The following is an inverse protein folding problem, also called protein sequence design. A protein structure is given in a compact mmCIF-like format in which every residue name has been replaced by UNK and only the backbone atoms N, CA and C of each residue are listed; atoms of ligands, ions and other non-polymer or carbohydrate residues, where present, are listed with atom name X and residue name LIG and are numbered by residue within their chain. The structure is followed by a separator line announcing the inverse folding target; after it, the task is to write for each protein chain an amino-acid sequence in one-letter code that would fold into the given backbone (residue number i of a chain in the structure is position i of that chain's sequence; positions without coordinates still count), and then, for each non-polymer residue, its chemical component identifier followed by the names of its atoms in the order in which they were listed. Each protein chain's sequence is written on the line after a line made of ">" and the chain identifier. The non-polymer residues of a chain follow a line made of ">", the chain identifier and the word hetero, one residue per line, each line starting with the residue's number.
data_IF_175191696747
#
_entry.id   IF_175191696747
#
_cell.length_a   1.000
_cell.length_b   1.000
_cell.length_c   1.000
_cell.angle_alpha   90.00
_cell.angle_beta   90.00
_cell.angle_gamma   90.00
#
_symmetry.space_group_name_H-M   'P 1'
#
loop_
_entity.id
_entity.type
_entity.pdbx_description
1 polymer ?
#
# COMPACT_ATOMS: atom_id res chain seq x y z
N UNK A 1 -39.27 31.05 -29.41
CA UNK A 1 -37.79 31.29 -29.69
C UNK A 1 -36.80 32.78 -29.54
N UNK A 2 -37.35 34.15 -30.23
CA UNK A 2 -36.99 34.98 -30.23
C UNK A 2 -36.38 35.82 -28.85
N UNK A 3 -37.23 35.46 -27.48
CA UNK A 3 -36.87 35.98 -26.08
C UNK A 3 -35.94 34.92 -25.47
N UNK A 4 -35.92 34.05 -25.75
CA UNK A 4 -35.19 32.83 -25.09
C UNK A 4 -33.52 33.50 -25.62
N UNK A 5 -33.58 33.07 -27.27
CA UNK A 5 -32.53 33.69 -27.56
C UNK A 5 -31.25 35.28 -27.31
N UNK A 6 -32.33 36.05 -26.94
CA UNK A 6 -32.23 37.25 -26.26
C UNK A 6 -31.65 37.07 -25.04
N UNK A 7 -32.03 36.17 -24.02
CA UNK A 7 -31.96 36.08 -22.82
C UNK A 7 -30.56 35.08 -22.29
N UNK A 8 -30.34 34.58 -23.29
CA UNK A 8 -29.09 33.42 -23.22
C UNK A 8 -27.82 34.55 -23.65
N UNK A 9 -28.23 35.51 -24.71
CA UNK A 9 -27.33 36.81 -25.51
C UNK A 9 -26.89 37.43 -24.15
N UNK A 10 -27.53 38.17 -23.58
CA UNK A 10 -28.11 38.93 -21.79
C UNK A 10 -27.15 37.88 -20.79
N UNK A 11 -27.44 37.06 -20.82
CA UNK A 11 -26.77 36.07 -19.72
C UNK A 11 -25.54 35.77 -19.60
N UNK A 12 -24.93 35.31 -21.44
CA UNK A 12 -23.49 35.03 -22.18
C UNK A 12 -22.80 36.62 -21.73
N UNK A 13 -23.52 37.89 -22.14
CA UNK A 13 -22.64 39.01 -22.04
C UNK A 13 -22.05 39.00 -20.56
N UNK A 14 -23.27 38.84 -19.62
CA UNK A 14 -23.30 39.76 -18.42
C UNK A 14 -21.87 38.68 -17.71
N UNK A 15 -21.56 37.04 -18.10
CA UNK A 15 -20.82 36.42 -17.18
C UNK A 15 -19.40 36.71 -18.25
N UNK A 16 -19.04 37.23 -19.31
CA UNK A 16 -18.03 37.67 -19.81
C UNK A 16 -17.37 38.96 -19.21
N UNK A 17 -18.11 39.92 -19.08
CA UNK A 17 -18.30 40.99 -18.42
C UNK A 17 -17.76 41.29 -16.76
N UNK A 18 -17.91 40.05 -16.05
CA UNK A 18 -17.55 39.79 -14.78
C UNK A 18 -16.05 38.99 -14.53
N UNK A 19 -15.49 39.79 -14.05
CA UNK A 19 -13.96 39.11 -14.45
C UNK A 19 -14.20 37.95 -13.07
N UNK A 20 -14.97 38.10 -12.37
CA UNK A 20 -15.36 36.99 -10.91
C UNK A 20 -15.67 35.46 -11.20
N UNK A 21 -16.27 35.67 -12.78
CA UNK A 21 -16.83 34.52 -13.20
C UNK A 21 -16.17 33.66 -13.92
N UNK A 22 -15.89 34.35 -14.81
CA UNK A 22 -14.44 34.13 -15.63
C UNK A 22 -13.26 32.77 -15.00
N UNK A 23 -12.92 33.79 -13.27
CA UNK A 23 -11.71 33.54 -12.62
C UNK A 23 -12.56 31.88 -11.99
N UNK A 24 -14.26 32.09 -10.95
CA UNK A 24 -14.39 30.68 -10.95
C UNK A 24 -14.59 29.30 -11.84
N UNK A 25 -15.27 30.00 -12.81
CA UNK A 25 -15.23 29.23 -14.14
C UNK A 25 -13.91 28.80 -14.92
N UNK A 26 -12.73 29.43 -14.90
CA UNK A 26 -12.07 28.86 -15.50
C UNK A 26 -10.79 28.70 -15.16
N UNK A 27 -10.11 30.01 -14.39
CA UNK A 27 -8.79 30.00 -13.50
C UNK A 27 -8.51 29.17 -12.66
N UNK A 28 -10.01 28.89 -11.66
CA UNK A 28 -9.73 27.96 -10.43
C UNK A 28 -9.85 26.53 -10.83
N UNK A 29 -10.60 25.97 -11.76
CA UNK A 29 -10.48 24.85 -12.28
C UNK A 29 -9.14 24.26 -12.70
N UNK A 30 -8.71 25.30 -13.52
CA UNK A 30 -7.15 25.00 -14.49
C UNK A 30 -6.27 25.40 -13.02
N UNK A 31 -6.42 26.05 -12.01
CA UNK A 31 -5.03 26.12 -11.10
C UNK A 31 -5.46 24.68 -10.32
N UNK A 32 -6.58 23.90 -9.91
CA UNK A 32 -6.78 23.41 -9.20
C UNK A 32 -6.11 21.78 -9.96
N UNK A 33 -6.79 21.69 -11.19
CA UNK A 33 -5.75 20.72 -12.34
C UNK A 33 -4.43 20.79 -12.61
N UNK A 34 -3.70 22.19 -12.15
CA UNK A 34 -2.02 22.10 -12.19
C UNK A 34 -1.67 21.75 -11.26
N UNK A 35 -2.56 22.23 -9.21
CA UNK A 35 -2.11 21.56 -8.53
C UNK A 35 -1.81 19.97 -7.97
N UNK A 36 -3.55 19.25 -8.79
CA UNK A 36 -3.19 18.13 -8.91
C UNK A 36 -2.04 17.16 -9.50
N UNK A 37 -1.95 17.76 -11.21
CA UNK A 37 -1.31 17.47 -11.49
C UNK A 37 0.29 17.10 -10.92
N UNK A 38 0.77 18.67 -10.48
CA UNK A 38 2.12 18.59 -9.74
C UNK A 38 2.46 18.68 -8.36
N UNK A 39 1.16 18.46 -7.58
CA UNK A 39 1.30 18.54 -5.96
C UNK A 39 1.17 17.00 -5.93
N UNK A 40 0.52 16.03 -6.18
CA UNK A 40 -0.37 14.65 -6.22
C UNK A 40 1.36 13.71 -6.53
N UNK A 41 2.11 13.66 -5.67
CA UNK A 41 2.95 12.42 -6.22
C UNK A 41 2.33 11.71 -6.49
N UNK A 42 2.29 10.75 -7.50
CA UNK A 42 1.28 9.14 -7.98
C UNK A 42 3.12 8.77 -8.13
N UNK A 43 4.33 9.04 -7.66
CA UNK A 43 5.22 7.72 -7.55
C UNK A 43 4.48 6.70 -6.91
N UNK A 44 4.65 5.46 -7.51
CA UNK A 44 4.36 4.25 -7.13
C UNK A 44 4.61 4.00 -5.53
N UNK A 45 4.22 3.84 -4.53
CA UNK A 45 4.10 3.91 -3.40
C UNK A 45 5.12 2.19 -2.88
N UNK A 46 6.38 2.93 -2.90
CA UNK A 46 7.31 2.31 -2.15
C UNK A 46 7.54 1.52 -1.25
N UNK A 47 6.65 0.58 -0.79
CA UNK A 47 6.47 0.06 0.76
C UNK A 47 7.64 -0.56 1.08
N UNK A 48 8.85 -0.01 2.38
CA UNK A 48 10.01 -0.32 3.21
C UNK A 48 9.30 -1.44 4.09
N UNK A 49 9.43 -2.69 3.30
CA UNK A 49 8.89 -4.00 3.87
C UNK A 49 10.14 -4.77 4.88
N UNK A 50 10.24 -4.85 5.97
CA UNK A 50 10.94 -5.74 6.59
C UNK A 50 10.90 -7.25 6.65
N UNK A 51 11.88 -8.09 6.12
CA UNK A 51 12.00 -9.81 6.24
C UNK A 51 12.42 -10.80 6.92
N UNK A 52 11.71 -10.96 7.88
CA UNK A 52 12.37 -11.78 8.89
C UNK A 52 11.83 -13.49 8.23
N UNK A 53 12.96 -14.17 8.21
CA UNK A 53 13.23 -16.04 7.71
C UNK A 53 13.76 -15.98 9.17
N UNK A 54 12.89 -17.03 9.90
CA UNK A 54 13.06 -18.04 10.72
C UNK A 54 13.37 -19.27 10.09
N UNK A 55 12.56 -20.01 8.89
CA UNK A 55 13.00 -21.00 8.53
C UNK A 55 14.42 -20.71 7.28
N UNK A 56 15.20 -21.74 8.17
CA UNK A 56 16.83 -21.90 6.51
C UNK A 56 16.35 -22.74 5.60
N UNK A 57 15.23 -23.05 4.79
CA UNK A 57 14.84 -23.97 4.09
C UNK A 57 15.38 -23.03 2.57
N UNK A 58 15.86 -23.63 1.66
CA UNK A 58 16.25 -22.97 0.38
C UNK A 58 15.12 -22.29 -0.43
N UNK A 59 13.54 -23.25 -0.12
CA UNK A 59 12.67 -22.85 -0.38
C UNK A 59 12.30 -21.28 -0.41
N UNK A 60 12.25 -21.21 1.78
CA UNK A 60 12.07 -20.08 1.74
C UNK A 60 12.80 -18.35 1.47
N UNK A 61 14.25 -18.93 1.18
CA UNK A 61 14.78 -18.07 0.41
C UNK A 61 14.73 -17.52 -1.00
N UNK A 62 13.91 -18.90 -1.90
CA UNK A 62 13.24 -18.13 -3.24
C UNK A 62 11.87 -17.18 -3.12
N UNK A 63 11.39 -17.43 -2.03
CA UNK A 63 9.84 -16.57 -1.40
C UNK A 63 10.67 -14.98 -0.92
N UNK A 64 11.74 -15.60 0.02
CA UNK A 64 12.31 -13.62 -0.29
C UNK A 64 12.73 -13.27 -1.55
N UNK A 65 13.13 -13.79 -2.20
CA UNK A 65 13.40 -13.46 -3.79
C UNK A 65 12.57 -12.74 -4.25
N UNK A 66 11.36 -13.79 -4.30
CA UNK A 66 10.19 -13.25 -4.85
C UNK A 66 9.56 -11.40 -4.35
N UNK A 67 9.67 -11.22 -3.05
CA UNK A 67 9.71 -9.96 -1.99
C UNK A 67 10.42 -8.72 -2.91
N UNK A 68 11.91 -9.27 -2.93
CA UNK A 68 12.99 -8.24 -3.15
C UNK A 68 13.03 -7.68 -4.49
N UNK A 69 12.51 -8.63 -5.33
CA UNK A 69 11.77 -8.59 -7.08
C UNK A 69 10.65 -7.82 -7.51
N UNK A 70 10.42 -7.44 -6.07
CA UNK A 70 8.93 -6.71 -6.49
C UNK A 70 9.43 -5.37 -6.60
N UNK A 71 8.42 -4.76 -7.80
CA UNK A 71 9.19 -3.41 -7.88
C UNK A 71 8.43 -1.93 -6.85
N UNK A 72 7.49 -2.69 -6.58
CA UNK A 72 6.58 -1.86 -5.73
C UNK A 72 7.00 -2.47 -3.65
N UNK A 73 7.61 -2.98 -3.49
CA UNK A 73 8.34 -3.50 -2.05
C UNK A 73 9.88 -2.98 -2.46
N UNK A 74 10.51 -2.12 -1.12
CA UNK A 74 11.70 -2.31 -0.96
C UNK A 74 11.89 -3.11 0.23
N UNK A 75 12.35 -4.20 -0.04
CA UNK A 75 12.44 -5.26 1.38
C UNK A 75 13.72 -5.31 1.54
N UNK A 76 14.14 -5.49 2.81
CA UNK A 76 14.96 -5.42 3.79
C UNK A 76 14.93 -6.59 5.12
N UNK A 77 15.97 -7.24 4.41
CA UNK A 77 16.05 -8.68 5.27
C UNK A 77 16.86 -8.52 6.62
N UNK A 78 16.00 -9.20 8.06
CA UNK A 78 16.20 -8.70 9.18
C UNK A 78 17.12 -10.09 9.83
N UNK A 79 18.14 -10.07 10.64
CA UNK A 79 18.09 -11.02 11.13
C UNK A 79 17.81 -11.31 12.54
N UNK A 80 16.99 -10.02 13.16
CA UNK A 80 16.66 -10.20 14.57
C UNK A 80 15.07 -9.53 14.75
N UNK A 81 14.29 -9.75 14.79
CA UNK A 81 12.83 -9.13 15.16
C UNK A 81 12.49 -8.46 15.83
N UNK A 82 13.74 -8.26 16.92
CA UNK A 82 13.69 -6.57 17.78
C UNK A 82 14.02 -5.93 16.91
N UNK A 83 15.58 -5.83 16.04
CA UNK A 83 15.73 -4.93 15.34
C UNK A 83 14.45 -4.03 14.47
N UNK A 84 13.79 -5.58 13.81
CA UNK A 84 12.58 -4.74 12.69
C UNK A 84 11.52 -4.60 13.34
N UNK A 85 11.27 -4.96 14.54
CA UNK A 85 9.85 -4.27 15.51
C UNK A 85 10.22 -3.00 15.69
N UNK A 86 11.93 -2.38 16.19
CA UNK A 86 12.12 -1.34 16.69
C UNK A 86 12.08 -0.03 15.12
N UNK A 87 12.53 -0.51 13.78
CA UNK A 87 12.42 0.00 13.01
C UNK A 87 10.94 0.23 12.43
N UNK A 88 10.00 -0.61 12.39
CA UNK A 88 9.09 -0.59 12.30
C UNK A 88 8.06 0.76 13.13
N UNK A 89 8.25 0.39 14.70
CA UNK A 89 7.88 1.63 15.63
C UNK A 89 8.73 3.01 15.26
N UNK A 90 9.76 3.31 14.53
CA UNK A 90 10.45 4.20 14.22
C UNK A 90 9.88 4.70 12.91
N UNK A 91 8.68 3.97 12.33
CA UNK A 91 8.38 4.57 10.93
C UNK A 91 9.40 4.47 10.00
N UNK A 92 10.36 3.75 9.65
CA UNK A 92 11.62 3.42 8.65
C UNK A 92 10.55 2.34 7.95
N UNK A 93 10.02 1.42 8.66
CA UNK A 93 9.66 0.03 7.99
C UNK A 93 7.76 0.56 8.04
N UNK A 94 7.03 0.11 6.70
CA UNK A 94 5.46 0.52 6.70
C UNK A 94 4.95 -1.09 7.12
N UNK A 95 5.83 -1.89 7.29
CA UNK A 95 5.44 -2.80 7.15
C UNK A 95 6.45 -4.39 7.33
N UNK A 96 5.99 -5.68 8.04
CA UNK A 96 6.84 -6.65 8.17
C UNK A 96 6.30 -7.95 7.46
N UNK A 97 7.02 -8.92 7.10
CA UNK A 97 6.58 -10.42 6.75
C UNK A 97 7.23 -11.60 7.78
N UNK A 98 7.01 -11.73 8.46
CA UNK A 98 7.87 -13.02 9.19
C UNK A 98 7.57 -14.55 8.58
N UNK A 99 8.54 -15.36 8.15
CA UNK A 99 8.15 -16.60 7.82
C UNK A 99 8.84 -17.83 9.25
N UNK A 100 8.13 -18.40 9.94
CA UNK A 100 8.33 -19.24 10.99
C UNK A 100 8.68 -20.24 10.39
N UNK A 101 9.52 -20.55 11.79
CA UNK A 101 10.21 -21.89 11.34
C UNK A 101 9.92 -23.39 11.08
N UNK A 102 8.41 -23.72 11.34
CA UNK A 102 7.96 -25.07 10.63
C UNK A 102 7.20 -24.43 9.67
N UNK A 103 7.08 -23.43 8.55
CA UNK A 103 6.93 -23.15 7.58
C UNK A 103 6.93 -23.94 6.54
N UNK A 104 7.87 -24.47 5.86
CA UNK A 104 8.71 -25.70 5.24
C UNK A 104 8.14 -27.05 4.97
N UNK A 105 7.93 -27.15 6.38
CA UNK A 105 7.66 -28.48 7.37
C UNK A 105 6.14 -28.46 6.59
N UNK A 106 5.29 -27.78 7.09
CA UNK A 106 4.00 -27.44 7.75
C UNK A 106 3.21 -27.32 6.13
N UNK A 107 4.24 -27.05 5.11
CA UNK A 107 3.90 -26.75 3.21
C UNK A 107 4.09 -28.30 2.77
N UNK A 108 5.02 -28.77 3.44
CA UNK A 108 5.46 -30.20 2.41
C UNK A 108 4.52 -31.19 3.35
N UNK A 109 3.76 -30.79 4.13
CA UNK A 109 3.17 -32.00 4.97
C UNK A 109 1.75 -31.60 4.20
N UNK A 110 1.43 -30.50 3.35
CA UNK A 110 -0.25 -30.51 3.42
C UNK A 110 -0.44 -29.49 4.23
N UNK A 111 -0.70 -29.26 5.27
CA UNK A 111 -0.79 -28.86 6.64
C UNK A 111 -0.63 -26.89 6.04
N UNK A 112 -1.83 -26.36 6.85
CA UNK A 112 -1.60 -24.99 6.35
C UNK A 112 -0.53 -24.24 7.10
N UNK A 113 0.31 -23.57 6.34
CA UNK A 113 1.71 -23.10 6.35
C UNK A 113 1.48 -21.43 7.07
N UNK A 114 1.53 -20.83 8.05
CA UNK A 114 1.40 -19.44 8.36
C UNK A 114 2.64 -18.87 8.01
N UNK A 115 2.23 -17.51 7.22
CA UNK A 115 3.43 -16.17 7.69
C UNK A 115 2.19 -15.00 7.66
N UNK A 116 3.17 -14.56 9.18
CA UNK A 116 3.15 -13.60 9.90
C UNK A 116 3.36 -12.49 8.88
N UNK A 117 1.97 -11.52 8.43
CA UNK A 117 2.13 -9.85 8.18
C UNK A 117 1.88 -9.03 9.45
N UNK A 118 2.65 -8.00 9.53
CA UNK A 118 2.76 -7.08 10.22
C UNK A 118 2.23 -5.91 9.35
N UNK A 119 1.86 -5.31 9.98
CA UNK A 119 0.93 -3.44 9.42
C UNK A 119 1.39 -2.40 10.00
N UNK A 120 1.44 -1.38 9.87
CA UNK A 120 1.35 -0.57 10.92
C UNK A 120 0.23 0.15 11.09
N UNK A 121 -0.73 -0.35 12.28
CA UNK A 121 -2.13 0.46 12.15
C UNK A 121 -2.52 1.89 11.72
N UNK A 122 -1.22 2.77 11.86
CA UNK A 122 -1.19 4.63 12.06
C UNK A 122 -1.84 4.42 10.56
N UNK A 123 -1.21 3.91 9.97
CA UNK A 123 -1.98 4.72 8.52
C UNK A 123 -2.95 3.21 7.53
N UNK A 124 -4.12 3.64 7.49
CA UNK A 124 -4.98 2.68 6.74
C UNK A 124 -4.31 2.03 5.76
N UNK A 125 -4.40 3.47 4.85
CA UNK A 125 -4.08 2.81 3.59
C UNK A 125 -2.96 2.00 2.83
N UNK A 126 -1.70 2.56 3.99
CA UNK A 126 -0.53 2.17 3.74
C UNK A 126 -0.70 0.30 3.92
N UNK A 127 -1.30 -0.11 5.38
CA UNK A 127 -1.65 -1.20 6.10
C UNK A 127 -2.47 -2.45 4.95
N UNK A 128 -3.48 -1.33 4.51
CA UNK A 128 -4.19 -2.27 2.71
C UNK A 128 -3.02 -2.26 1.91
N UNK A 129 -1.77 -1.72 1.81
CA UNK A 129 -1.24 -1.74 0.35
C UNK A 129 -0.02 -3.27 0.67
N UNK A 130 0.78 -2.69 1.99
CA UNK A 130 1.49 -4.13 2.46
C UNK A 130 0.41 -5.48 2.61
N UNK A 131 -0.63 -5.44 2.71
CA UNK A 131 -1.37 -6.81 2.70
C UNK A 131 -1.21 -7.09 1.03
N UNK A 132 -1.94 -6.63 0.50
CA UNK A 132 -2.35 -6.45 -1.09
C UNK A 132 -1.08 -7.28 -1.45
N UNK A 133 0.16 -6.25 -1.52
CA UNK A 133 1.35 -7.39 -1.94
C UNK A 133 2.25 -8.00 -1.41
N UNK A 134 2.28 -8.19 -0.29
CA UNK A 134 2.67 -9.34 0.41
C UNK A 134 1.99 -10.61 0.18
N UNK A 135 0.28 -10.66 -0.12
CA UNK A 135 -0.67 -11.44 -0.46
C UNK A 135 -0.53 -11.98 -1.90
N UNK A 136 -0.32 -10.50 -2.87
CA UNK A 136 0.24 -10.99 -3.79
C UNK A 136 1.33 -11.61 -4.13
N UNK A 137 2.19 -11.53 -3.67
CA UNK A 137 3.84 -12.03 -3.67
C UNK A 137 3.82 -13.66 -3.52
N UNK A 138 3.00 -13.70 -1.75
CA UNK A 138 3.05 -15.19 -1.52
C UNK A 138 2.33 -15.95 -2.35
N UNK A 139 1.33 -15.70 -3.19
CA UNK A 139 0.10 -16.85 -4.72
C UNK A 139 1.13 -16.35 -5.06
N UNK A 140 1.41 -15.46 -6.19
CA UNK A 140 2.52 -15.32 -7.38
C UNK A 140 3.85 -16.84 -6.84
N UNK A 141 4.21 -16.69 -5.96
CA UNK A 141 5.88 -17.72 -5.14
C UNK A 141 5.00 -18.97 -5.44
N UNK A 142 3.64 -19.27 -4.35
CA UNK A 142 3.10 -20.71 -4.74
C UNK A 142 2.67 -21.27 -6.13
N UNK A 143 2.31 -20.67 -6.80
CA UNK A 143 1.51 -20.84 -8.67
C UNK A 143 3.13 -21.03 -8.95
N UNK A 144 4.30 -20.85 -8.32
CA UNK A 144 5.83 -21.25 -9.13
C UNK A 144 5.82 -22.63 -8.46
N UNK A 145 5.61 -22.74 -7.63
CA UNK A 145 5.87 -24.31 -6.97
C UNK A 145 4.89 -25.67 -7.46
N UNK A 146 3.86 -24.97 -8.82
CA UNK A 146 3.21 -25.94 -8.74
C UNK A 146 1.39 -26.31 -8.39
N UNK A 147 1.21 -25.23 -7.19
CA UNK A 147 0.50 -25.66 -6.25
C UNK A 147 -0.48 -24.24 -7.06
N UNK A 148 -1.28 -25.28 -7.50
CA UNK A 148 -2.73 -24.18 -8.42
C UNK A 148 -3.51 -24.29 -7.33
N UNK A 149 -4.63 -23.12 -7.77
CA UNK A 149 -5.34 -22.53 -6.90
C UNK A 149 -6.65 -23.39 -6.41
N UNK A 150 -6.17 -24.52 -6.66
CA UNK A 150 -7.38 -25.94 -5.88
C UNK A 150 -7.11 -26.44 -4.49
N UNK A 151 -6.26 -25.69 -4.17
CA UNK A 151 -5.54 -25.83 -2.37
C UNK A 151 -5.76 -24.88 -2.36
N UNK A 152 -7.27 -24.09 -1.93
CA UNK A 152 -6.83 -22.93 -1.47
C UNK A 152 -6.16 -22.36 0.26
N UNK A 153 -6.48 -23.05 1.40
CA UNK A 153 -5.83 -23.19 2.19
C UNK A 153 -4.36 -23.52 2.50
N UNK A 154 -3.28 -23.63 1.86
CA UNK A 154 -2.29 -24.10 2.16
C UNK A 154 -1.42 -22.70 3.03
N UNK A 155 -1.23 -21.67 2.47
CA UNK A 155 -0.69 -20.39 3.07
C UNK A 155 -1.72 -20.00 3.40
N UNK A 156 -1.57 -19.44 4.99
CA UNK A 156 -2.81 -18.86 6.12
C UNK A 156 -1.91 -17.45 6.16
N UNK A 157 -1.81 -15.98 5.24
CA UNK A 157 -1.56 -14.74 5.89
C UNK A 157 -2.05 -14.88 7.16
N UNK A 158 -1.54 -14.80 8.48
CA UNK A 158 -2.20 -14.27 9.15
C UNK A 158 -1.78 -12.23 9.55
N UNK A 159 -3.04 -11.56 9.37
CA UNK A 159 -2.42 -10.23 9.25
C UNK A 159 -2.38 -9.59 10.82
N UNK A 160 -1.02 -9.35 11.45
CA UNK A 160 -1.70 -8.40 12.75
C UNK A 160 -1.22 -6.82 12.54
N UNK A 161 -2.00 -6.30 12.96
CA UNK A 161 -1.98 -4.79 13.03
C UNK A 161 -1.64 -4.21 14.18
N UNK A 162 -0.38 -3.39 14.10
CA UNK A 162 0.30 -3.02 15.11
C UNK A 162 -0.20 -1.47 15.51
N UNK A 163 -0.39 -0.91 16.36
CA UNK A 163 -0.72 0.57 16.34
C UNK A 163 0.52 1.07 17.44
N UNK A 164 0.97 1.57 16.40
CA UNK A 164 1.95 2.80 17.59
C UNK A 164 1.48 3.72 18.88
N UNK A 165 1.29 3.34 20.25
CA UNK A 165 1.17 4.10 21.03
C UNK A 165 1.59 5.42 20.99
N UNK A 166 2.72 5.88 20.36
CA UNK A 166 3.54 6.74 20.46
C UNK A 166 3.28 7.84 19.55
N UNK A 167 2.48 7.82 18.47
CA UNK A 167 1.77 8.89 17.74
C UNK A 167 0.79 9.58 18.59
N UNK A 168 0.96 10.12 19.52
CA UNK A 168 0.63 11.36 20.54
C UNK A 168 -0.05 12.38 19.39
N UNK A 169 -1.52 12.03 19.71
CA UNK A 169 -2.37 13.03 18.85
C UNK A 169 -2.34 14.46 19.08
N UNK A 170 -1.15 15.04 19.41
CA UNK A 170 -0.40 16.34 19.74
C UNK A 170 -0.41 17.34 18.28
N UNK A 171 -0.28 16.39 17.65
CA UNK A 171 0.13 16.59 16.07
C UNK A 171 -1.42 17.51 15.11
N UNK A 172 -2.50 17.04 15.73
CA UNK A 172 -3.86 17.71 14.63
C UNK A 172 -4.36 18.36 14.81
N UNK A 173 -3.88 19.49 16.00
CA UNK A 173 -4.60 20.36 16.66
C UNK A 173 -3.74 21.59 16.03
N UNK A 174 -3.45 22.13 15.07
CA UNK A 174 -3.07 23.56 14.92
C UNK A 174 -4.48 23.78 13.39
#
# INVERSE_FOLDING_TARGET
>A
MKILRAFIKKEFLQIVRDPSSILIAFILPTLLSLIYMYGINMDSVNISLGLKLDDANPRVTTLARSFSNNRYLQTQIYDSRDAMYSDIVNSKLQGAVVVPNDFTVNLNNGRPAQILVITDGSETNTANYVQLYASGVIAQWLATLGHTSQQPNLIEPQLRVWYNEKVDSHYFIL
#
